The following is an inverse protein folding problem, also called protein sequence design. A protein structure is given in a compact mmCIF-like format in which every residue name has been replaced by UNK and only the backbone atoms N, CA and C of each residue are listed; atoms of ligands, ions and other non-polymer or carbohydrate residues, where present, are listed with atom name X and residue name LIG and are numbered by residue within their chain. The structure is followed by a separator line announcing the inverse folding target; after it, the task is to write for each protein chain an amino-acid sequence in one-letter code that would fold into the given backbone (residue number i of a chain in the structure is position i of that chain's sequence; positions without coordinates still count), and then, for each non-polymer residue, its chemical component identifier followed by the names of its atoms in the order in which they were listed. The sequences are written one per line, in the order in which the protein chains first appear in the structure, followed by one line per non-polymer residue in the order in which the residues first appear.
data_IF_571558413476
#
_entry.id   IF_571558413476
#
_cell.length_a   1.000
_cell.length_b   1.000
_cell.length_c   1.000
_cell.angle_alpha   90.00
_cell.angle_beta   90.00
_cell.angle_gamma   90.00
#
_symmetry.space_group_name_H-M   'P 1'
#
loop_
_entity.id
_entity.type
_entity.pdbx_description
1 polymer ?
#
# COMPACT_ATOMS: atom_id res chain seq x y z
N UNK A 1 -19.66 -13.35 -13.41
CA UNK A 1 -18.27 -13.47 -13.59
C UNK A 1 -17.80 -12.38 -12.01
N UNK A 2 -17.04 -12.51 -11.10
CA UNK A 2 -16.03 -12.19 -10.08
C UNK A 2 -14.91 -11.19 -10.63
N UNK A 3 -15.22 -10.41 -10.28
CA UNK A 3 -14.03 -8.73 -10.71
C UNK A 3 -13.35 -8.23 -9.63
N UNK A 4 -12.34 -8.89 -9.04
CA UNK A 4 -11.49 -8.41 -7.62
C UNK A 4 -11.08 -6.92 -8.02
N UNK A 5 -11.15 -6.13 -7.42
CA UNK A 5 -10.76 -4.51 -7.36
C UNK A 5 -10.12 -4.72 -5.91
N UNK A 6 -8.82 -4.06 -6.33
CA UNK A 6 -7.90 -4.13 -5.09
C UNK A 6 -7.35 -2.90 -5.02
N UNK A 7 -8.09 -1.83 -3.74
CA UNK A 7 -7.38 -0.60 -3.87
C UNK A 7 -6.37 -0.58 -2.83
N UNK A 8 -5.13 -0.39 -3.27
CA UNK A 8 -3.72 -0.17 -3.10
C UNK A 8 -3.66 1.48 -2.77
N UNK A 9 -4.78 2.56 -2.48
CA UNK A 9 -4.73 3.94 -2.44
C UNK A 9 -4.11 4.08 -0.67
N UNK A 10 -3.91 5.48 -0.61
CA UNK A 10 -3.86 6.22 1.13
C UNK A 10 -2.43 5.78 1.42
N UNK A 11 -2.20 7.01 1.95
CA UNK A 11 -0.94 7.48 2.77
C UNK A 11 -0.13 6.77 4.07
N UNK A 12 -1.21 6.02 4.34
CA UNK A 12 -0.55 5.36 5.57
C UNK A 12 -0.16 5.41 6.73
N UNK A 13 0.57 6.65 7.14
CA UNK A 13 1.40 7.42 7.77
C UNK A 13 1.32 6.83 9.66
N UNK A 14 0.49 5.91 10.12
CA UNK A 14 0.31 5.41 11.30
C UNK A 14 1.29 5.07 11.84
N UNK A 15 1.42 3.99 10.90
CA UNK A 15 2.69 3.38 10.90
C UNK A 15 3.84 3.27 10.84
N UNK A 16 4.09 4.78 10.88
CA UNK A 16 5.58 5.01 11.04
C UNK A 16 6.21 4.57 12.15
N UNK A 17 7.47 4.43 12.13
CA UNK A 17 8.40 4.47 10.78
C UNK A 17 8.51 2.87 9.92
N UNK A 18 7.42 2.23 10.25
CA UNK A 18 7.61 1.23 9.33
C UNK A 18 6.86 1.56 7.51
N UNK A 19 5.95 2.70 7.62
CA UNK A 19 5.42 3.18 6.63
C UNK A 19 5.49 4.82 6.59
N UNK A 20 5.32 5.38 5.44
CA UNK A 20 6.70 6.06 4.73
C UNK A 20 5.20 6.64 4.06
N UNK A 21 5.55 8.11 3.32
CA UNK A 21 4.41 8.22 1.88
C UNK A 21 4.64 7.91 0.82
N UNK A 22 6.10 7.41 0.26
CA UNK A 22 5.90 6.77 -0.81
C UNK A 22 6.03 5.31 -0.66
N UNK A 23 6.02 4.36 0.72
CA UNK A 23 6.14 3.60 1.39
C UNK A 23 4.57 2.82 2.30
N UNK A 24 3.22 3.27 1.93
CA UNK A 24 2.29 3.24 2.82
C UNK A 24 1.80 1.85 3.31
N UNK A 25 1.59 1.43 4.05
CA UNK A 25 1.10 0.49 4.87
C UNK A 25 0.58 -0.76 4.17
N UNK A 26 -0.10 -0.20 3.07
CA UNK A 26 -0.41 -1.68 2.37
C UNK A 26 1.12 -2.65 1.44
N UNK A 27 1.92 -2.15 1.64
CA UNK A 27 2.87 -2.54 1.31
C UNK A 27 3.95 -2.97 2.12
N UNK A 28 3.57 -3.02 3.47
CA UNK A 28 4.48 -3.67 4.40
C UNK A 28 4.01 -4.88 4.75
N UNK A 29 5.36 -6.04 4.92
CA UNK A 29 5.08 -6.96 5.58
C UNK A 29 4.60 -7.30 7.26
N UNK A 30 3.47 -7.18 7.80
CA UNK A 30 3.52 -7.01 9.02
C UNK A 30 3.17 -8.20 9.98
N UNK A 31 2.46 -8.88 9.50
CA UNK A 31 2.36 -10.41 10.31
C UNK A 31 2.98 -11.72 9.82
N UNK A 32 3.04 -11.50 8.38
CA UNK A 32 3.45 -12.69 7.60
C UNK A 32 4.70 -12.27 6.91
N UNK A 33 5.52 -12.90 5.84
CA UNK A 33 6.16 -12.94 5.08
C UNK A 33 5.93 -12.14 3.78
N UNK A 34 4.35 -12.12 3.36
CA UNK A 34 3.74 -11.45 2.42
C UNK A 34 3.17 -9.90 2.61
N UNK A 35 3.27 -8.94 1.94
CA UNK A 35 2.94 -7.78 1.97
C UNK A 35 1.22 -7.66 1.90
N UNK A 36 0.53 -6.91 2.89
CA UNK A 36 -1.29 -6.87 3.04
C UNK A 36 -1.47 -7.00 1.37
N UNK A 37 -0.62 -6.35 0.75
CA UNK A 37 -1.33 -6.16 -0.76
C UNK A 37 -0.96 -7.95 -1.37
N UNK A 38 0.01 -8.63 -0.95
CA UNK A 38 -0.06 -10.14 -1.49
C UNK A 38 -0.89 -10.65 -1.02
N UNK A 39 -0.86 -10.26 0.60
CA UNK A 39 -2.07 -11.40 1.52
C UNK A 39 -3.57 -10.97 1.02
N UNK A 40 -3.94 -9.81 0.30
CA UNK A 40 -5.79 -9.28 -0.04
C UNK A 40 -5.73 -9.94 -1.34
N UNK A 41 -4.61 -10.22 -2.16
CA UNK A 41 -4.90 -11.27 -3.23
C UNK A 41 -5.03 -12.46 -2.97
N UNK A 42 -4.06 -13.15 -2.20
CA UNK A 42 -3.68 -14.18 -1.76
C UNK A 42 -5.34 -15.08 -1.02
N UNK A 43 -5.81 -14.24 -0.34
CA UNK A 43 -7.08 -14.63 0.57
C UNK A 43 -8.14 -15.30 -0.88
N UNK A 44 -7.39 -14.08 -1.73
CA UNK A 44 -9.23 -15.18 -2.65
C UNK A 44 -8.42 -16.30 -3.73
N UNK A 45 -7.61 -17.21 -3.23
CA UNK A 45 -7.21 -17.93 -4.35
C UNK A 45 -8.08 -19.31 -4.13
N UNK A 46 -9.19 -19.39 -3.40
CA UNK A 46 -9.87 -20.31 -3.13
C UNK A 46 -11.58 -19.74 -3.78
N UNK A 47 -11.69 -18.39 -3.91
CA UNK A 47 -12.56 -17.52 -4.80
C UNK A 47 -12.91 -17.94 -6.39
N UNK A 48 -13.32 -18.39 -7.36
CA UNK A 48 -13.76 -18.40 -8.40
C UNK A 48 -13.78 -17.21 -8.96
N UNK A 49 -12.72 -16.66 -9.61
CA UNK A 49 -13.04 -14.97 -10.19
C UNK A 49 -11.93 -14.70 -11.22
N UNK A 50 -12.04 -13.46 -12.34
CA UNK A 50 -10.79 -13.31 -12.97
C UNK A 50 -10.27 -12.44 -12.33
N UNK A 51 -8.85 -12.13 -12.86
CA UNK A 51 -7.67 -11.75 -12.45
C UNK A 51 -8.17 -10.54 -11.96
N UNK A 52 -7.50 -9.96 -10.91
CA UNK A 52 -8.00 -8.73 -10.33
C UNK A 52 -7.61 -7.71 -10.88
N UNK A 53 -8.50 -6.30 -11.11
CA UNK A 53 -8.02 -5.02 -11.17
C UNK A 53 -7.19 -4.20 -9.76
N UNK A 54 -6.10 -3.86 -9.84
CA UNK A 54 -5.50 -2.74 -8.70
C UNK A 54 -5.50 -1.76 -9.32
N UNK A 55 -5.75 -0.93 -7.84
CA UNK A 55 -5.76 0.47 -7.92
C UNK A 55 -5.07 1.00 -7.19
N UNK A 56 -4.07 1.77 -7.77
CA UNK A 56 -3.02 2.55 -6.93
C UNK A 56 -2.97 4.04 -7.07
N UNK A 57 -2.32 5.24 -6.38
CA UNK A 57 -1.57 6.38 -6.24
C UNK A 57 -0.27 5.91 -7.30
N UNK A 58 0.07 7.08 -8.90
CA UNK A 58 0.31 6.85 -9.83
C UNK A 58 1.98 6.70 -9.36
N UNK A 59 2.37 7.42 -8.41
CA UNK A 59 3.97 7.27 -7.60
C UNK A 59 4.02 6.06 -6.72
N UNK A 60 3.43 5.08 -6.27
CA UNK A 60 3.28 3.80 -5.89
C UNK A 60 3.45 2.58 -7.13
N UNK A 61 2.96 3.13 -8.67
CA UNK A 61 3.14 1.97 -9.72
C UNK A 61 4.18 0.78 -9.68
N UNK A 62 5.54 0.79 -9.11
CA UNK A 62 6.56 0.47 -9.46
C UNK A 62 6.68 -0.74 -8.44
N UNK A 63 6.48 0.11 -7.23
CA UNK A 63 6.16 -0.71 -6.12
C UNK A 63 4.98 -2.35 -5.80
N UNK A 64 4.10 -1.52 -6.51
CA UNK A 64 2.76 -2.47 -7.11
C UNK A 64 3.06 -3.33 -8.01
N UNK A 65 3.79 -2.99 -9.02
CA UNK A 65 4.08 -4.07 -9.90
C UNK A 65 4.78 -5.12 -9.41
N UNK A 66 5.98 -5.12 -8.98
CA UNK A 66 6.99 -5.66 -8.24
C UNK A 66 7.03 -6.62 -7.05
N UNK A 67 5.66 -6.41 -6.74
CA UNK A 67 5.26 -7.00 -5.31
C UNK A 67 3.96 -8.34 -6.23
N UNK A 68 3.36 -7.59 -7.23
CA UNK A 68 2.51 -9.14 -7.82
C UNK A 68 3.82 -9.97 -8.53
N UNK A 69 4.47 -9.19 -9.36
CA UNK A 69 5.92 -9.80 -9.92
C UNK A 69 6.54 -10.95 -9.04
N UNK A 70 6.26 -10.70 -7.87
CA UNK A 70 7.75 -11.46 -7.13
C UNK A 70 7.11 -12.42 -6.44
N UNK A 71 5.74 -12.50 -6.63
CA UNK A 71 4.49 -13.69 -6.20
C UNK A 71 3.85 -14.20 -7.18
N UNK A 72 4.07 -14.08 -8.34
CA UNK A 72 3.37 -14.59 -9.88
C UNK A 72 2.29 -14.13 -9.71
N UNK A 73 1.37 -13.25 -8.79
CA UNK A 73 0.14 -12.64 -8.59
C UNK A 73 -0.56 -12.10 -9.83
N UNK A 74 -1.68 -12.53 -10.70
CA UNK A 74 -1.98 -12.79 -11.62
C UNK A 74 -3.00 -11.52 -11.60
N UNK A 75 -3.01 -10.39 -12.18
CA UNK A 75 -3.75 -9.36 -12.14
C UNK A 75 -4.29 -8.67 -13.81
N UNK A 76 -5.42 -8.01 -13.80
CA UNK A 76 -5.95 -7.64 -15.59
C UNK A 76 -5.25 -6.40 -15.71
N UNK A 77 -4.75 -5.57 -15.04
CA UNK A 77 -4.09 -4.41 -15.10
C UNK A 77 -4.30 -3.82 -13.98
N UNK A 78 -3.22 -2.40 -13.75
CA UNK A 78 -3.00 -1.52 -12.98
C UNK A 78 -3.36 -0.09 -12.82
N UNK A 79 -4.27 0.29 -12.75
CA UNK A 79 -5.16 1.31 -12.74
C UNK A 79 -4.44 2.47 -11.78
N UNK A 80 -3.78 3.56 -12.30
CA UNK A 80 -3.40 4.41 -11.87
C UNK A 80 -3.72 6.04 -11.77
N UNK A 81 -4.28 6.56 -10.37
CA UNK A 81 -4.39 7.21 -10.27
C UNK A 81 -3.63 8.53 -10.13
N UNK A 82 -3.50 9.54 -10.99
CA UNK A 82 -2.61 11.03 -10.50
C UNK A 82 -2.71 11.32 -9.77
N UNK A 83 -3.78 11.74 -8.97
CA UNK A 83 -3.91 12.17 -7.63
C UNK A 83 -5.29 11.32 -6.48
N UNK A 84 -4.88 11.18 -5.18
CA UNK A 84 -6.05 10.66 -4.40
C UNK A 84 -7.35 11.48 -4.40
N UNK A 85 -8.33 10.84 -4.80
CA UNK A 85 -9.44 11.51 -4.80
C UNK A 85 -10.90 10.78 -3.84
N UNK A 86 -10.21 9.99 -2.97
CA UNK A 86 -10.94 8.91 -2.27
C UNK A 86 -11.74 7.28 -3.11
N UNK A 87 -12.37 6.91 -2.34
CA UNK A 87 -12.59 5.65 -2.65
C UNK A 87 -13.86 5.68 -3.82
N UNK A 88 -14.38 6.70 -4.07
CA UNK A 88 -15.92 7.09 -5.11
C UNK A 88 -15.29 6.80 -6.62
N UNK A 89 -14.24 7.82 -6.78
CA UNK A 89 -14.12 8.03 -7.67
C UNK A 89 -13.20 6.81 -7.92
N UNK A 90 -12.26 6.11 -7.73
CA UNK A 90 -11.59 4.53 -7.56
C UNK A 90 -12.41 3.91 -8.34
N UNK A 91 -13.44 3.49 -7.44
CA UNK A 91 -14.45 2.58 -7.99
C UNK A 91 -15.43 2.64 -9.04
N UNK A 92 -15.38 4.00 -9.12
CA UNK A 92 -16.02 4.51 -10.41
C UNK A 92 -15.05 3.82 -11.74
N UNK A 93 -13.70 4.53 -11.67
CA UNK A 93 -12.95 3.97 -12.58
C UNK A 93 -12.66 2.57 -12.89
N UNK A 94 -12.68 1.55 -11.85
CA UNK A 94 -12.57 0.56 -11.70
C UNK A 94 -13.59 -0.14 -12.48
N UNK A 95 -15.22 0.03 -12.15
CA UNK A 95 -16.30 0.04 -12.70
C UNK A 95 -16.64 0.31 -14.07
N UNK A 96 -16.63 1.73 -14.95
CA UNK A 96 -15.95 2.02 -15.74
C UNK A 96 -15.20 0.91 -16.88
N UNK A 97 -14.00 0.83 -16.18
CA UNK A 97 -12.71 -0.17 -17.09
C UNK A 97 -13.84 -1.55 -17.32
N UNK A 98 -13.97 -1.81 -16.34
CA UNK A 98 -14.84 -3.06 -15.90
C UNK A 98 -15.99 -3.28 -17.13
N UNK A 99 -17.10 -2.47 -16.64
CA UNK A 99 -17.93 -2.54 -18.34
C UNK A 99 -17.72 -2.48 -19.70
N UNK A 100 -16.12 -1.33 -19.93
CA UNK A 100 -15.93 -1.58 -21.12
C UNK A 100 -15.01 -2.65 -21.64
N UNK A 101 -14.78 -3.70 -20.99
CA UNK A 101 -14.39 -5.08 -21.19
C UNK A 101 -14.30 -6.18 -21.01
N UNK A 102 -15.89 -6.38 -20.29
CA UNK A 102 -16.42 -7.40 -20.51
C UNK A 102 -17.54 -7.43 -20.03
N UNK A 103 -19.06 -8.73 -20.12
CA UNK A 103 -20.38 -7.86 -19.87
C UNK A 103 -20.59 -7.91 -18.32
N UNK A 104 -20.95 -6.64 -17.76
CA UNK A 104 -21.32 -6.21 -16.44
C UNK A 104 -20.93 -7.30 -15.54
N UNK A 105 -19.36 -7.24 -15.10
CA UNK A 105 -18.92 -7.89 -14.31
C UNK A 105 -19.30 -7.96 -12.45
N UNK A 106 -19.42 -8.64 -11.46
CA UNK A 106 -20.09 -8.35 -10.51
C UNK A 106 -18.22 -8.52 -10.05
N UNK A 107 -17.98 -6.71 -9.20
CA UNK A 107 -17.40 -6.18 -8.59
C UNK A 107 -17.20 -6.40 -7.21
N UNK A 108 -15.88 -6.94 -6.44
CA UNK A 108 -15.06 -7.56 -5.34
C UNK A 108 -14.47 -6.40 -4.67
N UNK A 109 -14.33 -5.29 -4.29
CA UNK A 109 -14.17 -4.33 -3.94
C UNK A 109 -13.70 -4.29 -2.64
N UNK A 110 -11.89 -4.90 -2.43
CA UNK A 110 -11.17 -4.78 -1.30
C UNK A 110 -10.16 -3.73 -0.87
N UNK A 111 -9.81 -3.24 0.25
CA UNK A 111 -8.92 -2.30 0.39
C UNK A 111 -7.48 -3.63 0.47
N UNK A 112 -6.64 -3.27 0.23
CA UNK A 112 -5.28 -3.78 0.35
C UNK A 112 -4.57 -3.88 1.44
N UNK A 113 -5.40 -3.12 2.76
CA UNK A 113 -4.26 -2.89 3.53
C UNK A 113 -5.15 -3.46 4.92
N UNK A 114 -6.36 -3.89 4.76
CA UNK A 114 -6.68 -4.51 5.73
C UNK A 114 -6.11 -5.87 6.13
N UNK A 115 -6.36 -6.57 7.45
CA UNK A 115 -5.97 -7.84 8.37
C UNK A 115 -7.12 -8.80 7.95
N UNK A 116 -7.72 -9.81 7.36
CA UNK A 116 -8.00 -10.78 7.98
C UNK A 116 -7.73 -12.12 8.16
N UNK A 117 -8.15 -12.56 8.93
CA UNK A 117 -6.96 -13.99 10.03
C UNK A 117 -7.98 -15.17 9.56
N UNK A 118 -9.51 -14.79 9.69
CA UNK A 118 -10.16 -15.95 9.18
C UNK A 118 -10.85 -16.32 7.67
N UNK A 119 -9.81 -16.42 7.11
CA UNK A 119 -10.24 -16.63 5.60
C UNK A 119 -11.64 -17.71 4.96
N UNK A 120 -11.94 -18.23 5.85
CA UNK A 120 -13.31 -19.13 5.77
C UNK A 120 -13.86 -18.50 6.00
N UNK A 121 -14.09 -17.86 6.84
CA UNK A 121 -15.53 -17.11 7.30
C UNK A 121 -15.47 -15.90 5.80
N UNK A 122 -14.37 -14.92 6.21
CA UNK A 122 -14.20 -14.66 4.43
C UNK A 122 -14.71 -15.26 3.08
N UNK A 123 -13.97 -15.88 3.02
CA UNK A 123 -14.82 -16.91 1.60
C UNK A 123 -16.51 -17.12 1.66
N UNK A 124 -17.00 -17.54 3.24
CA UNK A 124 -18.27 -17.61 3.21
C UNK A 124 -19.41 -16.25 3.15
N UNK A 125 -18.28 -14.91 3.60
CA UNK A 125 -19.76 -14.22 3.54
C UNK A 125 -19.49 -13.22 1.80
N UNK A 126 -18.34 -13.84 1.21
CA UNK A 126 -17.84 -13.43 -0.25
C UNK A 126 -19.43 -14.21 -1.57
N UNK A 127 -19.43 -15.42 -0.76
CA UNK A 127 -20.06 -16.46 -1.90
C UNK A 127 -21.98 -15.88 -1.44
N UNK A 128 -22.32 -15.38 -0.13
CA UNK A 128 -23.46 -14.91 0.52
C UNK A 128 -23.36 -13.47 -0.09
N UNK A 129 -22.86 -12.92 -0.48
CA UNK A 129 -22.59 -11.48 -0.71
C UNK A 129 -23.01 -11.39 -1.99
N UNK A 130 -22.54 -12.31 -2.73
CA UNK A 130 -22.81 -12.84 -4.25
C UNK A 130 -24.08 -12.34 -5.16
N UNK A 131 -25.01 -12.94 -3.82
CA UNK A 131 -26.26 -13.84 -4.42
C UNK A 131 -26.79 -12.40 -4.43
N UNK A 132 -26.70 -11.17 -3.36
CA UNK A 132 -27.37 -10.19 -3.63
C UNK A 132 -27.22 -9.41 -4.59
N UNK A 133 -25.61 -8.96 -4.81
CA UNK A 133 -25.03 -8.55 -5.84
C UNK A 133 -25.48 -9.25 -7.93
N UNK A 134 -25.77 -10.02 -7.78
CA UNK A 134 -26.40 -10.95 -8.76
C UNK A 134 -27.70 -10.01 -9.13
N UNK A 135 -28.34 -10.30 -7.97
CA UNK A 135 -30.00 -9.40 -7.41
C UNK A 135 -29.95 -8.04 -8.10
N UNK A 136 -28.47 -7.07 -8.53
CA UNK A 136 -28.39 -5.92 -8.58
C UNK A 136 -28.28 -4.83 -7.17
N UNK A 137 -28.45 -5.90 -5.98
CA UNK A 137 -28.24 -5.06 -5.09
C UNK A 137 -26.70 -4.66 -4.60
N UNK A 138 -26.40 -3.21 -3.81
CA UNK A 138 -25.24 -2.67 -3.40
C UNK A 138 -24.78 -3.34 -2.03
N UNK A 139 -23.89 -4.21 -2.26
CA UNK A 139 -23.49 -4.92 -0.74
C UNK A 139 -22.28 -4.73 -0.47
N UNK A 140 -22.24 -4.30 1.20
CA UNK A 140 -21.21 -4.42 1.90
C UNK A 140 -21.45 -5.23 3.49
N UNK A 141 -20.10 -5.00 3.83
CA UNK A 141 -19.77 -6.01 4.70
C UNK A 141 -19.83 -5.79 5.68
N UNK A 142 -20.42 -5.90 6.91
CA UNK A 142 -20.55 -5.25 8.15
C UNK A 142 -19.42 -6.45 9.38
N UNK A 143 -19.04 -5.90 9.65
CA UNK A 143 -17.88 -6.79 11.04
C UNK A 143 -18.53 -6.29 12.19
N UNK A 144 -18.66 -7.84 12.96
CA UNK A 144 -19.31 -8.04 13.63
C UNK A 144 -18.79 -6.98 14.74
N UNK A 145 -19.15 -6.21 15.21
CA UNK A 145 -18.49 -5.23 16.46
C UNK A 145 -17.67 -6.17 18.05
N UNK A 146 -16.88 -6.19 18.05
CA UNK A 146 -15.93 -6.63 18.99
C UNK A 146 -15.93 -5.56 20.47
N UNK A 147 -15.25 -4.21 20.28
CA UNK A 147 -15.54 -3.13 21.17
C UNK A 147 -15.91 -1.89 20.62
N UNK A 148 -16.10 -0.85 21.37
CA UNK A 148 -17.32 0.49 21.36
C UNK A 148 -16.34 1.58 20.40
N UNK A 149 -15.72 1.11 19.00
CA UNK A 149 -15.02 1.62 18.23
C UNK A 149 -15.14 3.31 17.62
N UNK A 150 -14.49 4.16 17.90
CA UNK A 150 -14.77 5.65 17.61
C UNK A 150 -14.05 5.94 16.22
N UNK A 151 -13.08 5.21 15.79
CA UNK A 151 -12.39 5.46 14.51
C UNK A 151 -13.47 4.56 13.12
N UNK A 152 -14.27 4.02 13.31
CA UNK A 152 -15.41 2.84 12.05
C UNK A 152 -16.43 3.74 12.39
N UNK A 153 -17.11 3.43 10.83
CA UNK A 153 -18.89 3.57 10.60
C UNK A 153 -19.23 2.16 11.27
N UNK A 154 -20.73 2.97 11.64
CA UNK A 154 -21.27 1.55 11.70
C UNK A 154 -22.68 1.50 10.92
N UNK A 155 -23.18 0.63 10.87
CA UNK A 155 -24.14 -0.06 9.69
C UNK A 155 -24.65 -0.35 10.83
N UNK A 156 -26.25 0.10 10.47
CA UNK A 156 -27.46 -0.50 11.51
C UNK A 156 -28.30 -1.28 10.87
N UNK A 157 -28.11 -2.71 11.05
CA UNK A 157 -29.46 -3.53 10.56
C UNK A 157 -30.76 -3.60 10.42
N UNK A 158 -30.65 -3.59 9.40
CA UNK A 158 -32.90 -3.72 9.09
C UNK A 158 -33.79 -4.93 8.89
N UNK A 159 -34.39 -4.74 7.98
CA UNK A 159 -35.31 -6.18 7.86
C UNK A 159 -33.86 -7.06 7.87
N UNK A 160 -33.82 -8.61 7.70
CA UNK A 160 -33.24 -9.75 7.37
C UNK A 160 -33.78 -10.22 6.36
N UNK A 161 -32.83 -10.59 4.90
CA UNK A 161 -33.22 -11.24 3.80
C UNK A 161 -33.02 -12.43 3.73
N UNK A 162 -33.60 -12.74 2.53
CA UNK A 162 -33.30 -14.74 2.59
C UNK A 162 -32.35 -14.73 2.32
N UNK A 163 -31.11 -15.62 3.20
CA UNK A 163 -30.08 -15.84 3.39
C UNK A 163 -29.50 -15.19 4.85
N UNK A 164 -28.18 -15.07 4.58
CA UNK A 164 -27.43 -14.59 5.58
C UNK A 164 -26.86 -12.82 5.09
N UNK A 165 -27.92 -12.05 4.73
CA UNK A 165 -27.66 -10.43 4.81
C UNK A 165 -28.64 -9.66 5.41
N UNK A 166 -28.80 -8.40 5.40
CA UNK A 166 -29.51 -7.59 5.67
C UNK A 166 -30.03 -6.49 5.06
N UNK A 167 -31.08 -5.76 4.71
CA UNK A 167 -31.33 -4.52 4.46
C UNK A 167 -30.42 -3.55 5.57
N UNK A 168 -29.89 -2.09 5.22
CA UNK A 168 -29.26 -1.87 5.68
C UNK A 168 -30.34 -0.06 6.25
N UNK A 169 -30.29 -0.39 7.42
CA UNK A 169 -31.21 0.78 7.92
C UNK A 169 -30.61 2.09 8.00
N UNK A 170 -29.68 2.55 8.26
CA UNK A 170 -28.92 3.73 8.81
C UNK A 170 -27.67 3.11 8.34
N UNK A 171 -26.44 4.37 7.89
CA UNK A 171 -25.05 4.53 8.11
C UNK A 171 -25.20 5.51 9.45
N UNK A 172 -23.98 5.47 10.19
CA UNK A 172 -23.33 6.22 11.11
C UNK A 172 -21.68 6.36 10.76
N UNK A 173 -21.06 7.54 10.89
CA UNK A 173 -19.49 7.63 10.73
C UNK A 173 -19.40 8.09 11.82
N UNK A 174 -18.30 7.38 12.35
CA UNK A 174 -17.54 7.91 13.13
C UNK A 174 -18.00 8.38 14.63
N UNK A 175 -18.90 7.61 15.50
CA UNK A 175 -19.74 8.06 16.70
C UNK A 175 -19.05 8.26 18.21
N UNK A 176 -19.45 9.83 18.38
CA UNK A 176 -19.08 9.00 20.02
C UNK A 176 -18.97 8.08 21.19
N UNK A 177 -17.90 8.17 22.12
CA UNK A 177 -17.67 6.89 22.53
C UNK A 177 -19.02 6.35 23.33
N UNK A 178 -20.18 7.49 23.96
CA UNK A 178 -21.17 7.19 24.33
C UNK A 178 -21.93 6.65 23.15
N UNK A 179 -22.45 6.94 22.77
CA UNK A 179 -23.13 6.42 21.26
C UNK A 179 -22.72 5.12 20.94
N UNK A 180 -21.39 4.90 20.23
CA UNK A 180 -20.50 3.59 20.06
C UNK A 180 -20.59 2.39 20.98
N UNK A 181 -20.93 2.91 22.99
CA UNK A 181 -21.15 1.61 23.37
C UNK A 181 -22.37 1.11 23.46
N UNK A 182 -23.88 2.46 23.33
CA UNK A 182 -25.09 2.26 22.91
C UNK A 182 -25.26 1.00 21.57
N UNK A 183 -24.25 1.15 20.82
CA UNK A 183 -24.37 0.48 19.60
C UNK A 183 -24.62 -1.11 19.94
N UNK A 184 -22.57 -0.95 20.63
CA UNK A 184 -22.78 -2.56 21.16
C UNK A 184 -23.35 -3.40 21.46
N UNK A 185 -24.12 -2.33 23.13
CA UNK A 185 -24.65 -2.86 23.64
C UNK A 185 -26.15 -3.12 22.74
N UNK A 186 -26.67 -2.59 22.27
CA UNK A 186 -28.03 -2.80 21.28
C UNK A 186 -27.87 -4.48 19.92
N UNK A 187 -26.88 -4.67 19.69
CA UNK A 187 -26.48 -5.66 19.00
C UNK A 187 -27.10 -5.74 17.91
N UNK A 188 -27.57 -4.63 16.87
CA UNK A 188 -28.31 -4.20 15.93
C UNK A 188 -27.05 -3.41 14.67
N UNK A 189 -25.68 -3.39 15.31
CA UNK A 189 -24.88 -2.56 14.63
C UNK A 189 -23.49 -3.45 14.13
N UNK A 190 -23.20 -3.04 13.13
CA UNK A 190 -22.37 -3.55 12.54
C UNK A 190 -20.86 -2.67 12.12
N UNK A 191 -19.39 -2.76 12.34
CA UNK A 191 -18.59 -2.02 11.91
C UNK A 191 -18.71 -1.76 9.85
N UNK A 192 -18.70 -0.74 9.51
CA UNK A 192 -18.33 -0.92 8.11
C UNK A 192 -17.00 -1.21 7.95
N UNK A 193 -17.12 -1.70 7.12
CA UNK A 193 -15.13 -3.03 6.53
C UNK A 193 -14.69 -1.67 5.65
N UNK A 194 -15.48 -0.93 4.43
CA UNK A 194 -14.77 -0.38 3.63
C UNK A 194 -15.01 -1.54 2.60
N UNK A 195 -15.42 -3.11 2.26
CA UNK A 195 -15.42 -3.36 1.65
C UNK A 195 -17.02 -3.69 0.74
N UNK A 196 -16.45 -3.89 -0.20
CA UNK A 196 -18.33 -4.08 -1.45
C UNK A 196 -18.22 -5.04 -2.39
N UNK A 197 -19.53 -5.27 -2.56
CA UNK A 197 -19.53 -6.72 -3.41
C UNK A 197 -20.81 -5.84 -4.51
N UNK A 198 -20.90 -5.39 -6.04
CA UNK A 198 -22.08 -4.88 -6.51
C UNK A 198 -21.64 -5.41 -7.81
N UNK A 199 -22.81 -5.29 -9.07
CA UNK A 199 -22.62 -5.25 -10.17
C UNK A 199 -21.56 -3.92 -10.96
N UNK A 200 -21.00 -3.72 -11.86
CA UNK A 200 -20.40 -2.30 -12.28
C UNK A 200 -21.85 -1.87 -12.41
N UNK A 201 -22.50 -2.28 -14.12
CA UNK A 201 -23.56 -1.20 -14.11
C UNK A 201 -24.81 -0.55 -12.77
N UNK A 202 -24.81 -1.42 -11.64
CA UNK A 202 -25.76 -1.12 -10.43
C UNK A 202 -24.71 0.03 -10.05
N UNK A 203 -24.02 0.07 -9.72
CA UNK A 203 -22.67 1.17 -8.82
C UNK A 203 -23.10 2.24 -9.61
N UNK A 204 -22.51 2.23 -11.30
CA UNK A 204 -22.90 3.05 -12.08
C UNK A 204 -23.96 3.86 -12.15
N UNK A 205 -24.93 3.37 -12.24
CA UNK A 205 -26.26 3.82 -12.64
C UNK A 205 -26.46 4.82 -10.82
N UNK A 206 -26.14 3.62 -9.54
CA UNK A 206 -26.48 4.88 -8.49
C UNK A 206 -25.23 6.04 -8.40
N UNK A 207 -24.24 5.77 -8.78
CA UNK A 207 -23.07 6.89 -8.84
C UNK A 207 -23.70 8.07 -9.77
N UNK A 208 -24.81 8.02 -11.05
CA UNK A 208 -25.06 8.49 -11.91
C UNK A 208 -26.25 9.56 -11.19
N UNK A 209 -26.82 8.80 -10.33
CA UNK A 209 -28.36 9.44 -9.99
C UNK A 209 -27.76 10.04 -8.61
N UNK A 210 -26.46 9.73 -7.74
CA UNK A 210 -25.97 10.63 -6.71
C UNK A 210 -25.23 11.86 -6.52
N UNK A 211 -23.95 11.13 -7.63
CA UNK A 211 -22.96 12.21 -7.81
C UNK A 211 -22.77 12.44 -9.40
N UNK A 212 -23.43 12.44 -10.23
CA UNK A 212 -23.39 12.48 -12.30
C UNK A 212 -21.71 13.81 -11.87
N UNK A 213 -21.47 14.12 -11.33
CA UNK A 213 -20.38 14.86 -11.37
C UNK A 213 -19.17 14.14 -11.41
N UNK A 214 -18.74 13.38 -10.37
CA UNK A 214 -18.10 12.45 -10.03
C UNK A 214 -17.63 11.26 -11.08
N UNK A 215 -18.96 10.64 -11.63
CA UNK A 215 -18.94 9.74 -12.75
C UNK A 215 -18.80 10.66 -13.54
N UNK A 216 -19.22 12.01 -14.15
CA UNK A 216 -18.40 12.42 -16.02
C UNK A 216 -17.06 12.63 -15.74
N UNK A 217 -16.25 12.77 -14.52
CA UNK A 217 -15.39 13.59 -14.01
C UNK A 217 -13.85 11.66 -14.43
N UNK A 218 -15.19 10.70 -14.20
CA UNK A 218 -14.10 9.46 -14.37
C UNK A 218 -14.24 9.02 -15.69
N UNK A 219 -15.65 9.30 -16.37
CA UNK A 219 -15.93 9.14 -17.95
C UNK A 219 -14.80 9.68 -18.83
N UNK A 220 -14.56 10.95 -18.85
CA UNK A 220 -13.92 12.12 -19.18
C UNK A 220 -12.48 11.40 -19.24
N UNK A 221 -11.87 10.77 -18.09
CA UNK A 221 -10.29 10.50 -17.62
C UNK A 221 -9.96 9.61 -18.45
N UNK A 222 -10.97 8.38 -18.54
CA UNK A 222 -10.80 7.28 -19.22
C UNK A 222 -10.89 7.27 -21.04
N UNK A 223 -11.83 7.68 -21.21
CA UNK A 223 -11.10 8.64 -22.50
C UNK A 223 -9.72 8.91 -23.44
N UNK A 224 -9.58 9.47 -22.83
CA UNK A 224 -7.68 9.29 -23.20
C UNK A 224 -7.01 9.02 -22.01
N UNK A 225 -7.34 7.86 -22.11
CA UNK A 225 -6.34 6.91 -21.00
C UNK A 225 -5.47 5.90 -21.97
N UNK A 226 -4.49 5.83 -21.72
CA UNK A 226 -3.13 5.07 -22.40
C UNK A 226 -2.84 3.67 -21.48
N UNK A 227 -2.55 2.86 -22.57
CA UNK A 227 -1.76 1.52 -21.78
C UNK A 227 -0.63 1.45 -22.23
N UNK A 228 0.46 1.29 -20.84
CA UNK A 228 1.40 1.20 -20.91
C UNK A 228 1.79 -0.12 -20.11
N UNK A 229 1.87 -1.59 -20.97
CA UNK A 229 2.40 -2.64 -20.32
C UNK A 229 1.08 -3.40 -19.51
N UNK A 230 1.12 -3.09 -18.14
CA UNK A 230 0.27 -3.78 -16.95
C UNK A 230 -0.38 -2.04 -16.61
N UNK A 231 0.22 -0.92 -17.18
CA UNK A 231 -0.37 0.32 -16.43
C UNK A 231 -1.92 0.66 -16.96
N UNK A 232 -2.84 1.06 -16.51
CA UNK A 232 -3.33 2.04 -17.05
C UNK A 232 -3.77 3.27 -16.33
N UNK A 233 -3.13 4.52 -17.46
CA UNK A 233 -3.15 5.57 -17.53
C UNK A 233 -4.23 6.31 -17.70
N UNK A 234 -4.89 7.00 -16.71
CA UNK A 234 -6.11 8.19 -16.92
C UNK A 234 -5.82 9.28 -16.99
N UNK A 235 -6.19 10.45 -17.73
CA UNK A 235 -5.99 11.55 -18.30
C UNK A 235 -6.04 11.94 -17.02
N UNK A 236 -4.90 13.13 -16.84
CA UNK A 236 -4.49 13.46 -15.28
C UNK A 236 -5.22 15.15 -15.14
N UNK A 237 -5.52 15.74 -16.47
CA UNK A 237 -6.32 17.08 -16.31
C UNK A 237 -8.09 16.74 -15.83
N UNK A 238 -8.52 15.71 -16.50
CA UNK A 238 -9.58 15.66 -16.32
C UNK A 238 -10.09 14.52 -15.44
N UNK A 239 -9.14 13.91 -14.26
CA UNK A 239 -8.84 13.48 -13.02
C UNK A 239 -9.22 14.56 -12.12
N UNK A 240 -7.84 15.21 -12.33
CA UNK A 240 -8.10 16.97 -11.24
C UNK A 240 -9.19 17.56 -11.13
N UNK A 241 -9.83 17.50 -12.47
CA UNK A 241 -11.28 17.82 -11.82
C UNK A 241 -12.29 17.30 -11.27
N UNK A 242 -12.07 16.17 -10.59
CA UNK A 242 -13.13 15.01 -10.06
C UNK A 242 -13.16 15.95 -8.82
N UNK A 243 -14.21 15.78 -7.75
CA UNK A 243 -14.21 16.07 -6.62
C UNK A 243 -14.27 14.69 -5.67
N UNK A 244 -13.22 14.48 -4.70
CA UNK A 244 -13.35 13.63 -3.88
C UNK A 244 -14.43 13.57 -2.50
N UNK A 245 -14.71 12.46 -2.55
CA UNK A 245 -15.63 11.52 -1.52
C UNK A 245 -15.15 9.93 -1.63
N UNK A 246 -15.85 9.64 -0.02
CA UNK A 246 -15.86 8.14 -0.14
C UNK A 246 -16.93 7.36 -0.73
N UNK A 247 -17.34 6.32 -1.64
CA UNK A 247 -18.26 5.42 -1.86
C UNK A 247 -19.03 5.57 -0.50
N UNK A 248 -19.02 5.07 0.86
CA UNK A 248 -19.81 5.80 1.31
C UNK A 248 -21.13 6.91 1.38
N UNK A 249 -20.36 8.12 1.07
CA UNK A 249 -21.37 9.62 1.45
C UNK A 249 -21.46 9.31 -0.14
N UNK A 250 -20.79 8.90 -0.99
CA UNK A 250 -21.51 9.07 -2.38
C UNK A 250 -22.70 8.26 -3.02
N UNK A 251 -22.34 7.52 -2.31
CA UNK A 251 -23.79 5.73 -2.70
C UNK A 251 -24.45 5.36 -1.49
N UNK A 252 -23.61 4.70 -0.89
CA UNK A 252 -23.99 3.69 0.03
C UNK A 252 -24.61 4.40 1.26
N UNK A 253 -24.78 5.61 1.65
CA UNK A 253 -25.79 5.73 2.89
C UNK A 253 -27.09 6.27 2.06
N UNK A 254 -26.80 6.58 0.44
CA UNK A 254 -28.24 7.58 0.11
C UNK A 254 -29.04 6.27 -0.40
N UNK A 255 -28.53 5.45 -0.91
CA UNK A 255 -29.29 4.14 -2.12
C UNK A 255 -30.16 3.57 -0.93
N UNK A 256 -31.24 3.09 -1.64
CA UNK A 256 -31.81 1.77 -1.08
C UNK A 256 -32.14 0.36 -1.46
N UNK A 257 -31.36 0.25 -1.99
CA UNK A 257 -30.28 -0.96 -2.18
C UNK A 257 -29.38 -1.90 -1.55
N UNK A 258 -28.78 -0.97 -0.68
CA UNK A 258 -28.02 -1.24 0.37
C UNK A 258 -28.57 -2.42 1.43
N UNK A 259 -27.52 -3.53 0.93
CA UNK A 259 -27.25 -4.60 1.63
C UNK A 259 -26.09 -4.54 2.23
N UNK A 260 -26.45 -5.24 3.67
CA UNK A 260 -25.35 -6.06 4.81
C UNK A 260 -24.72 -7.16 4.83
N UNK A 261 -23.52 -8.09 4.73
CA UNK A 261 -23.87 -9.37 4.90
C UNK A 261 -22.52 -9.17 6.63
N UNK A 262 -23.00 -9.87 7.20
CA UNK A 262 -22.33 -9.56 8.24
C UNK A 262 -20.72 -10.94 8.20
N UNK A 263 -19.55 -10.21 8.64
CA UNK A 263 -18.82 -10.52 8.83
C UNK A 263 -17.78 -10.74 10.09
N UNK A 264 -17.66 -12.25 10.75
CA UNK A 264 -16.75 -12.69 11.81
C UNK A 264 -16.14 -13.02 11.31
N UNK A 265 -14.79 -12.20 10.80
CA UNK A 265 -13.46 -13.53 10.01
C UNK A 265 -12.20 -12.27 11.04
N UNK A 266 -12.24 -11.99 12.21
CA UNK A 266 -10.97 -11.57 12.89
C UNK A 266 -10.41 -10.19 11.69
N UNK A 267 -11.32 -9.68 11.39
CA UNK A 267 -10.76 -8.40 10.78
C UNK A 267 -10.33 -7.58 11.47
N UNK A 268 -9.51 -6.16 10.86
CA UNK A 268 -8.95 -5.15 11.16
C UNK A 268 -8.43 -4.48 10.08
N UNK A 269 -8.65 -3.27 10.76
CA UNK A 269 -7.82 -2.44 9.55
C UNK A 269 -6.09 -1.67 9.82
N UNK A 270 -5.84 -2.42 10.91
CA UNK A 270 -4.56 -2.28 11.36
C UNK A 270 -4.04 -0.66 11.05
N UNK A 271 -5.42 0.33 12.13
CA UNK A 271 -5.16 1.33 12.00
C UNK A 271 -4.29 2.18 12.90
N UNK A 272 -3.25 1.21 13.85
CA UNK A 272 -2.49 1.64 14.53
C UNK A 272 -1.58 0.84 15.43
N UNK A 273 -0.16 1.04 16.06
CA UNK A 273 0.54 0.37 16.49
C UNK A 273 -0.31 -1.03 17.34
N UNK A 274 -1.45 -0.33 17.97
CA UNK A 274 -1.96 -0.92 19.49
C UNK A 274 -3.13 -1.94 18.57
N UNK A 275 -3.82 -1.66 17.35
CA UNK A 275 -4.26 -2.42 16.71
C UNK A 275 -3.23 -3.62 16.36
N UNK A 276 -2.17 -3.13 15.53
CA UNK A 276 -1.46 -4.41 15.11
C UNK A 276 -1.12 -5.61 16.08
N UNK A 277 -0.43 -4.79 17.41
CA UNK A 277 0.08 -5.54 18.42
C UNK A 277 -1.38 -6.23 19.35
N UNK A 278 -2.29 -6.12 19.03
CA UNK A 278 -3.78 -6.75 19.42
C UNK A 278 -3.94 -8.31 18.53
N UNK A 279 -3.98 -8.32 17.17
CA UNK A 279 -3.93 -8.94 16.19
C UNK A 279 -2.56 -10.27 16.45
N UNK A 280 -1.09 -9.36 16.49
CA UNK A 280 -0.54 -10.29 16.33
C UNK A 280 -0.02 -11.58 17.73
N UNK A 281 0.49 -12.69 17.36
CA UNK A 281 0.73 -13.74 18.20
C UNK A 281 1.54 -13.17 19.86
N UNK A 282 1.47 -13.02 20.78
CA UNK A 282 2.09 -12.85 21.75
C UNK A 282 2.74 -13.72 22.73
N UNK A 283 3.75 -13.84 23.15
CA UNK A 283 4.75 -14.64 24.64
C UNK A 283 3.51 -14.45 25.85
N UNK A 284 3.91 -15.31 26.45
CA UNK A 284 3.92 -15.41 28.38
C UNK A 284 3.46 -14.47 28.56
N UNK A 285 4.26 -13.40 28.50
CA UNK A 285 3.99 -11.80 29.36
C UNK A 285 3.49 -10.89 28.32
N UNK A 286 2.30 -11.64 27.08
CA UNK A 286 2.00 -10.21 26.26
C UNK A 286 2.51 -9.80 25.68
N UNK A 287 3.58 -9.84 25.46
CA UNK A 287 4.58 -9.40 24.10
C UNK A 287 5.01 -9.75 22.78
N UNK A 288 4.00 -9.33 22.52
CA UNK A 288 4.76 -9.02 20.44
C UNK A 288 6.14 -9.00 20.05
N UNK A 289 6.77 -10.22 19.49
CA UNK A 289 7.98 -9.32 18.92
C UNK A 289 8.23 -10.30 17.62
N UNK A 290 8.90 -8.93 17.03
CA UNK A 290 9.28 -9.42 15.50
C UNK A 290 10.89 -8.93 15.51
N UNK A 291 11.61 -10.08 14.86
CA UNK A 291 13.11 -9.35 14.76
C UNK A 291 13.94 -9.74 15.52
N UNK A 292 15.20 -9.16 15.87
CA UNK A 292 16.31 -9.33 16.53
C UNK A 292 15.92 -8.66 18.32
N UNK A 293 15.18 -9.55 19.50
CA UNK A 293 15.07 -8.69 20.47
C UNK A 293 15.21 -9.83 21.50
N UNK A 294 15.52 -9.31 22.40
CA UNK A 294 16.20 -9.78 24.08
C UNK A 294 15.47 -8.59 25.09
N UNK A 295 14.46 -9.71 25.60
CA UNK A 295 12.97 -9.28 26.98
C UNK A 295 14.11 -9.33 28.37
N UNK A 296 14.27 -8.52 29.24
CA UNK A 296 14.22 -8.98 30.56
C UNK A 296 13.45 -8.20 31.31
N UNK A 297 12.41 -8.97 32.21
CA UNK A 297 11.08 -7.97 32.97
C UNK A 297 10.14 -7.55 32.10
N UNK A 298 9.76 -7.64 30.93
CA UNK A 298 8.94 -6.94 29.81
C UNK A 298 7.64 -7.83 29.57
N UNK A 299 6.49 -6.42 29.65
CA UNK A 299 5.47 -7.09 29.35
C UNK A 299 4.62 -6.46 28.30
N UNK A 300 3.10 -6.74 28.04
CA UNK A 300 2.52 -6.34 27.28
C UNK A 300 3.03 -5.11 25.91
N UNK A 301 3.94 -5.66 25.57
CA UNK A 301 4.69 -4.52 24.35
C UNK A 301 4.80 -5.47 22.78
N UNK A 302 4.72 -4.55 21.81
CA UNK A 302 5.14 -4.45 20.91
C UNK A 302 6.21 -4.22 20.87
N UNK A 303 7.51 -4.95 19.90
CA UNK A 303 8.81 -4.63 19.84
C UNK A 303 9.14 -5.29 18.74
N UNK A 304 9.35 -4.62 17.52
CA UNK A 304 10.18 -5.00 16.31
C UNK A 304 11.07 -4.38 15.58
N UNK A 305 12.47 -5.04 15.33
CA UNK A 305 13.36 -4.48 15.21
C UNK A 305 13.52 -4.98 13.32
N UNK A 306 13.72 -4.38 12.42
CA UNK A 306 14.01 -4.38 11.07
C UNK A 306 15.37 -5.24 10.73
N UNK A 307 16.30 -4.46 11.61
CA UNK A 307 17.61 -4.30 11.30
C UNK A 307 18.88 -4.52 12.22
N UNK A 308 18.50 -4.02 13.47
CA UNK A 308 19.53 -3.66 14.83
C UNK A 308 18.69 -4.71 16.18
N UNK A 309 20.03 -5.51 16.51
CA UNK A 309 19.15 -5.74 18.18
C UNK A 309 18.63 -4.52 19.09
N UNK A 310 17.66 -4.92 19.58
CA UNK A 310 16.65 -4.76 20.65
C UNK A 310 16.72 -5.31 21.97
N UNK A 311 17.65 -4.70 22.80
CA UNK A 311 17.41 -4.72 24.05
C UNK A 311 15.96 -4.03 24.83
N UNK A 312 15.53 -4.80 25.36
CA UNK A 312 14.27 -4.64 26.52
C UNK A 312 14.34 -4.80 27.70
N UNK A 313 14.56 -3.80 28.70
CA UNK A 313 14.39 -4.34 30.36
C UNK A 313 13.72 -3.27 31.31
N UNK A 314 13.09 -4.22 31.75
CA UNK A 314 11.87 -3.22 32.81
C UNK A 314 10.64 -2.84 32.40
N UNK A 315 10.40 -2.93 31.18
CA UNK A 315 9.53 -1.87 30.10
C UNK A 315 7.66 -3.00 30.22
N UNK A 316 7.06 -1.94 30.05
CA UNK A 316 5.27 -2.18 30.39
C UNK A 316 4.99 -1.25 29.49
N UNK A 317 3.91 -2.07 28.10
CA UNK A 317 3.14 -1.02 27.43
C UNK A 317 3.44 -0.68 26.44
N UNK A 318 4.58 -0.72 25.80
CA UNK A 318 5.79 0.06 25.26
C UNK A 318 5.07 -0.67 23.69
N UNK A 319 5.04 0.73 22.28
CA UNK A 319 5.41 0.30 21.07
C UNK A 319 6.86 0.61 20.80
N UNK A 320 8.01 -0.40 20.61
CA UNK A 320 9.32 -0.19 19.85
C UNK A 320 9.62 -0.19 18.67
N UNK A 321 9.58 0.14 17.78
CA UNK A 321 9.66 -0.16 16.19
C UNK A 321 11.07 0.65 15.79
N UNK A 322 12.04 -0.09 15.12
CA UNK A 322 13.24 0.31 14.83
C UNK A 322 13.47 -0.34 13.25
N UNK A 323 13.84 0.95 12.60
CA UNK A 323 14.18 0.86 11.00
C UNK A 323 15.65 0.77 10.90
N UNK A 324 16.03 1.14 9.50
CA UNK A 324 17.41 1.52 9.16
C UNK A 324 17.41 2.88 9.55
N UNK A 325 16.59 3.73 9.79
CA UNK A 325 16.61 4.85 9.51
C UNK A 325 16.15 6.03 11.01
N UNK A 326 15.30 5.04 11.26
CA UNK A 326 14.61 5.30 12.40
C UNK A 326 14.53 4.48 13.93
N UNK A 327 14.36 5.02 15.17
CA UNK A 327 13.49 3.98 15.95
C UNK A 327 12.10 5.18 16.78
N UNK A 328 11.07 4.27 17.05
CA UNK A 328 10.31 4.92 17.34
C UNK A 328 9.86 3.91 18.78
N UNK A 329 9.50 5.37 19.97
CA UNK A 329 9.29 4.57 21.23
C UNK A 329 8.19 5.45 21.81
N UNK A 330 7.39 4.58 21.79
CA UNK A 330 5.83 5.10 21.94
C UNK A 330 5.05 3.76 23.50
N UNK A 331 4.22 5.18 23.69
CA UNK A 331 3.08 3.84 25.16
C UNK A 331 2.36 3.99 24.34
N UNK A 332 1.63 2.11 24.22
CA UNK A 332 0.06 1.86 23.74
C UNK A 332 -0.50 2.71 23.67
N UNK A 333 -1.44 3.28 24.86
CA UNK A 333 -2.34 4.08 24.46
C UNK A 333 -2.07 5.16 23.41
N UNK A 334 -0.66 5.68 23.87
CA UNK A 334 -0.29 7.19 22.85
C UNK A 334 0.10 6.79 21.43
N UNK A 335 -0.03 5.79 20.85
CA UNK A 335 0.12 5.40 19.39
C UNK A 335 -0.37 6.45 18.40
N UNK A 336 -1.56 6.87 18.35
CA UNK A 336 -2.61 7.95 17.69
C UNK A 336 -1.65 9.27 17.56
N UNK A 337 -0.76 9.60 18.54
CA UNK A 337 -0.13 10.35 18.27
C UNK A 337 1.38 10.55 17.67
N UNK A 338 1.50 9.38 17.33
CA UNK A 338 2.65 9.37 15.92
C UNK A 338 2.66 10.36 14.90
N UNK A 339 1.12 10.72 14.73
CA UNK A 339 1.25 11.68 13.53
C UNK A 339 1.22 13.02 13.62
N UNK A 340 1.45 13.17 15.01
CA UNK A 340 2.47 14.51 15.43
C UNK A 340 4.10 14.48 15.15
N UNK A 341 4.62 13.25 15.32
CA UNK A 341 5.74 12.79 14.48
C UNK A 341 6.29 13.06 13.23
N UNK A 342 4.94 12.85 12.68
CA UNK A 342 5.38 12.87 11.18
C UNK A 342 4.91 14.36 10.72
N UNK A 343 4.16 15.26 11.20
CA UNK A 343 3.80 16.48 11.36
C UNK A 343 5.00 17.13 11.70
N UNK A 344 6.25 16.79 12.11
CA UNK A 344 7.45 17.56 12.73
C UNK A 344 8.37 17.50 11.78
N UNK A 345 8.32 16.14 11.21
CA UNK A 345 9.24 15.81 10.16
C UNK A 345 8.94 16.32 9.07
N UNK A 346 8.10 16.59 8.43
CA UNK A 346 7.15 17.25 7.45
C UNK A 346 7.80 18.94 7.55
N UNK A 347 7.93 19.54 8.13
CA UNK A 347 8.12 20.83 9.10
C UNK A 347 9.49 21.16 9.06
N UNK A 348 10.15 20.32 9.21
CA UNK A 348 11.67 20.27 9.13
C UNK A 348 12.42 19.37 8.13
N UNK A 349 11.45 19.59 6.77
CA UNK A 349 11.84 18.84 5.57
C UNK A 349 13.22 17.61 5.42
N UNK A 350 12.73 16.57 6.81
CA UNK A 350 13.48 15.90 7.09
C UNK A 350 12.93 14.52 5.90
N UNK A 351 13.70 13.65 5.48
CA UNK A 351 13.35 12.57 4.59
C UNK A 351 12.28 11.44 4.94
N UNK A 352 12.84 10.95 6.40
CA UNK A 352 11.85 10.03 7.28
C UNK A 352 10.04 10.34 7.11
N UNK A 353 9.77 10.65 6.58
CA UNK A 353 8.24 11.00 6.56
C UNK A 353 7.97 10.42 5.26
N UNK A 354 8.55 10.71 4.13
CA UNK A 354 8.44 10.38 2.64
C UNK A 354 8.97 9.18 2.50
N UNK A 355 10.27 8.46 2.46
CA UNK A 355 10.49 7.46 2.01
C UNK A 355 12.34 6.80 3.25
N UNK A 356 11.90 5.29 2.83
CA UNK A 356 12.94 4.24 3.79
C UNK A 356 14.37 5.11 3.06
N UNK A 357 15.40 4.80 3.42
CA UNK A 357 16.49 5.16 3.97
C UNK A 357 17.35 4.16 2.57
N UNK A 358 17.02 2.67 2.60
CA UNK A 358 16.73 1.98 0.87
C UNK A 358 15.29 2.29 0.11
N UNK A 359 15.68 2.27 -1.15
CA UNK A 359 14.71 3.28 -2.26
C UNK A 359 14.76 1.84 -3.04
N UNK A 360 14.15 0.80 -3.17
CA UNK A 360 13.49 0.52 -4.73
C UNK A 360 13.49 0.80 -5.89
N UNK A 361 13.78 0.20 -6.72
CA UNK A 361 14.03 0.49 -8.59
C UNK A 361 13.46 -0.87 -9.10
N UNK A 362 13.30 -0.65 -10.43
CA UNK A 362 12.91 -1.39 -11.34
C UNK A 362 14.21 -2.55 -11.31
N UNK A 363 15.48 -1.72 -11.51
CA UNK A 363 16.58 -2.33 -11.67
C UNK A 363 16.61 -3.34 -10.29
N UNK A 364 16.82 -2.97 -9.01
CA UNK A 364 16.78 -3.20 -7.90
C UNK A 364 16.85 -2.23 -7.00
N UNK A 365 17.82 -2.22 -5.74
CA UNK A 365 17.59 -1.14 -4.99
C UNK A 365 18.87 -0.37 -4.45
N UNK A 366 18.76 0.56 -3.71
CA UNK A 366 19.91 1.43 -2.90
C UNK A 366 19.57 1.56 -1.97
N UNK A 367 20.63 1.51 -0.98
CA UNK A 367 20.71 1.95 0.81
C UNK A 367 21.84 3.26 0.79
N UNK A 368 21.41 4.17 1.21
CA UNK A 368 22.29 4.82 1.86
C UNK A 368 23.22 5.06 3.20
N UNK A 369 23.91 3.76 3.46
CA UNK A 369 24.77 3.54 4.44
C UNK A 369 25.31 4.14 5.21
N UNK A 370 26.29 5.79 4.75
CA UNK A 370 26.97 6.67 5.27
C UNK A 370 26.91 8.14 4.90
N UNK A 371 26.89 9.01 5.21
CA UNK A 371 27.06 10.58 4.72
C UNK A 371 27.57 11.49 5.67
N UNK A 372 27.96 12.64 4.64
CA UNK A 372 28.77 13.80 5.68
C UNK A 372 28.83 14.81 4.81
N UNK A 373 29.20 16.03 4.69
CA UNK A 373 29.18 16.98 3.84
C UNK A 373 29.92 17.33 2.43
N UNK A 374 30.65 16.04 2.46
CA UNK A 374 31.55 16.07 1.11
C UNK A 374 31.43 15.10 0.81
N UNK A 375 30.83 13.74 1.06
CA UNK A 375 30.73 12.21 1.16
C UNK A 375 29.62 11.93 0.90
N UNK A 376 28.37 11.01 0.16
CA UNK A 376 27.55 9.70 1.00
C UNK A 376 27.86 8.28 -0.18
N UNK A 377 28.21 6.87 1.15
CA UNK A 377 28.00 6.13 1.06
C UNK A 377 26.84 5.37 0.00
N UNK A 378 27.01 4.54 -0.43
CA UNK A 378 25.49 3.74 -1.31
C UNK A 378 25.73 2.32 -0.84
N UNK A 379 24.80 1.27 -0.46
CA UNK A 379 24.78 0.03 -0.77
C UNK A 379 24.04 -0.28 -2.05
N UNK A 380 24.47 -0.82 -3.30
CA UNK A 380 23.78 -0.98 -4.57
C UNK A 380 23.79 -2.07 -4.50
N UNK A 381 21.78 -2.56 -5.10
CA UNK A 381 21.95 -4.08 -5.76
C UNK A 381 21.46 -3.79 -7.16
N UNK A 382 21.76 -4.43 -8.13
CA UNK A 382 21.52 -4.33 -9.59
C UNK A 382 20.89 -5.63 -9.87
N UNK A 383 19.74 -5.98 -10.45
CA UNK A 383 19.02 -7.59 -10.07
C UNK A 383 19.57 -8.19 -11.56
N UNK A 384 19.08 -9.24 -11.64
CA UNK A 384 20.12 -9.83 -12.89
C UNK A 384 19.53 -9.76 -13.85
N UNK A 385 20.38 -9.01 -15.12
CA UNK A 385 19.99 -8.95 -16.30
C UNK A 385 19.14 -7.19 -16.69
N UNK A 386 19.27 -7.03 -15.40
CA UNK A 386 19.13 -5.25 -15.44
C UNK A 386 19.89 -4.55 -16.07
N UNK A 387 19.38 -2.81 -15.82
CA UNK A 387 20.79 -1.78 -16.22
C UNK A 387 20.21 -0.74 -15.55
N UNK A 388 20.80 0.77 -14.59
CA UNK A 388 20.17 1.51 -14.21
C UNK A 388 20.16 2.45 -15.31
N UNK A 389 19.38 3.52 -14.94
CA UNK A 389 19.31 4.88 -16.43
C UNK A 389 20.77 5.30 -16.30
N UNK A 390 21.21 5.91 -17.90
CA UNK A 390 22.17 6.15 -18.12
C UNK A 390 22.28 7.82 -17.47
N UNK A 391 22.70 8.31 -16.80
CA UNK A 391 22.96 9.75 -15.96
C UNK A 391 24.24 10.21 -16.08
N UNK A 392 24.20 11.60 -15.87
CA UNK A 392 25.31 12.73 -15.93
C UNK A 392 25.21 13.21 -14.58
N UNK A 393 26.44 13.31 -13.85
CA UNK A 393 26.09 14.45 -12.72
C UNK A 393 27.46 15.51 -12.69
N UNK A 394 27.15 16.47 -12.28
CA UNK A 394 28.10 17.98 -12.69
C UNK A 394 29.02 18.26 -11.42
N UNK A 395 28.73 18.11 -10.21
CA UNK A 395 29.06 18.41 -8.83
C UNK A 395 30.01 16.98 -7.71
N UNK A 396 29.81 15.93 -8.14
CA UNK A 396 29.95 14.98 -7.67
C UNK A 396 31.18 13.99 -8.78
N UNK A 397 31.83 13.10 -8.15
CA UNK A 397 32.70 12.18 -8.58
C UNK A 397 32.00 10.79 -8.15
N UNK A 398 32.09 9.43 -8.50
CA UNK A 398 31.96 8.29 -8.04
C UNK A 398 33.04 7.30 -7.90
N UNK A 399 32.89 6.55 -6.95
CA UNK A 399 33.98 5.22 -6.98
C UNK A 399 33.05 3.60 -6.62
N UNK A 400 32.85 3.15 -7.37
CA UNK A 400 32.25 1.77 -7.72
C UNK A 400 33.31 0.49 -7.50
N UNK A 401 33.09 -0.14 -5.84
CA UNK A 401 33.41 -1.05 -5.53
C UNK A 401 32.62 -2.65 -5.86
N UNK A 402 32.84 -3.23 -6.69
CA UNK A 402 32.21 -4.38 -6.63
C UNK A 402 32.25 -5.45 -5.88
N UNK A 403 30.98 -5.85 -5.00
CA UNK A 403 31.53 -6.37 -3.97
C UNK A 403 30.98 -7.80 -3.91
N UNK A 404 29.74 -8.24 -4.90
CA UNK A 404 29.59 -9.53 -5.32
C UNK A 404 28.97 -9.83 -6.81
N UNK A 405 29.36 -10.48 -7.64
CA UNK A 405 28.74 -10.71 -9.03
C UNK A 405 29.67 -9.73 -9.69
N UNK A 406 29.69 -9.55 -11.01
CA UNK A 406 29.81 -8.88 -12.24
C UNK A 406 29.38 -7.75 -12.96
N UNK A 407 30.20 -6.56 -12.55
CA UNK A 407 29.59 -5.13 -13.53
C UNK A 407 29.79 -5.11 -14.73
N UNK A 408 28.87 -4.63 -15.74
CA UNK A 408 28.91 -4.28 -17.03
C UNK A 408 28.93 -3.07 -17.03
N UNK A 409 30.14 -2.07 -16.88
CA UNK A 409 30.41 -0.51 -16.93
C UNK A 409 30.12 0.19 -17.88
N UNK A 410 28.90 0.95 -18.39
CA UNK A 410 29.03 1.94 -19.29
C UNK A 410 29.22 3.36 -19.16
N UNK A 411 31.14 4.01 -19.54
CA UNK A 411 31.09 5.16 -19.28
C UNK A 411 31.50 6.16 -20.99
N UNK A 412 30.96 7.29 -20.74
CA UNK A 412 31.00 7.58 -22.29
C UNK A 412 30.27 6.73 -23.44
N UNK A 413 31.28 6.08 -24.21
CA UNK A 413 31.30 5.66 -25.30
C UNK A 413 32.17 3.71 -25.14
N UNK A 414 32.63 3.71 -23.58
CA UNK A 414 33.61 2.23 -23.50
C UNK A 414 32.56 1.97 -22.71
N UNK A 415 32.72 0.69 -22.74
CA UNK A 415 31.94 -0.61 -21.73
C UNK A 415 33.39 -1.33 -21.80
N UNK A 416 33.39 -1.94 -20.30
CA UNK A 416 33.99 -2.64 -19.76
C UNK A 416 33.53 -3.81 -18.59
N UNK A 417 33.95 -4.98 -18.30
CA UNK A 417 34.16 -5.43 -16.82
C UNK A 417 34.41 -5.46 -15.65
N UNK A 418 33.85 -4.77 -14.68
CA UNK A 418 34.55 -5.02 -13.28
C UNK A 418 34.39 -6.61 -12.49
N UNK A 419 35.10 -6.70 -11.77
CA UNK A 419 34.76 -8.37 -11.11
C UNK A 419 34.73 -7.92 -9.80
N UNK A 420 34.66 -9.15 -8.76
CA UNK A 420 34.73 -8.96 -7.24
C UNK A 420 35.71 -8.38 -6.97
N UNK A 421 35.49 -7.03 -5.98
CA UNK A 421 37.27 -6.94 -5.44
C UNK A 421 37.65 -5.64 -6.40
N UNK A 422 37.51 -5.94 -7.55
CA UNK A 422 37.63 -4.74 -8.49
C UNK A 422 37.17 -3.30 -8.06
N UNK A 423 37.77 -2.18 -8.93
CA UNK A 423 36.71 -0.87 -8.39
C UNK A 423 36.68 -0.01 -9.88
N UNK A 424 35.88 1.01 -10.09
CA UNK A 424 36.17 2.14 -10.99
C UNK A 424 35.65 2.99 -10.56
N UNK A 425 36.17 4.21 -11.16
CA UNK A 425 36.12 5.89 -11.00
C UNK A 425 35.47 6.14 -12.19
N UNK A 426 34.00 7.41 -11.62
CA UNK A 426 33.16 7.74 -12.85
C UNK A 426 33.60 9.33 -12.07
N UNK A 427 33.86 9.75 -13.12
CA UNK A 427 34.22 11.21 -13.36
C UNK A 427 33.05 12.39 -13.42
N UNK A 428 33.08 13.24 -13.04
CA UNK A 428 32.16 14.55 -13.34
C UNK A 428 31.64 14.49 -14.81
N UNK A 429 30.62 15.03 -15.00
CA UNK A 429 30.18 15.73 -16.62
C UNK A 429 30.20 14.10 -17.36
N UNK A 430 30.61 13.15 -17.00
CA UNK A 430 30.71 12.06 -17.85
C UNK A 430 29.38 10.78 -17.74
N UNK A 431 28.76 10.83 -19.17
CA UNK A 431 27.66 9.55 -19.32
C UNK A 431 28.29 8.08 -18.69
N UNK A 432 27.29 7.83 -17.98
CA UNK A 432 27.46 6.19 -16.75
C UNK A 432 26.12 5.80 -16.68
N UNK A 433 26.41 4.53 -16.50
CA UNK A 433 25.55 2.98 -16.25
C UNK A 433 26.06 2.27 -15.86
N UNK A 434 25.46 1.09 -14.67
CA UNK A 434 25.78 -0.39 -14.75
C UNK A 434 24.48 -0.78 -14.84
N UNK A 435 25.36 -2.17 -15.49
CA UNK A 435 24.35 -3.27 -15.76
C UNK A 435 24.69 -4.69 -14.91
N UNK A 436 24.07 -5.61 -14.40
CA UNK A 436 24.29 -6.75 -14.16
C UNK A 436 23.82 -7.72 -15.76
N UNK A 437 25.40 -8.26 -16.09
CA UNK A 437 24.99 -9.44 -17.18
C UNK A 437 24.75 -10.89 -16.54
N UNK A 438 25.15 -11.16 -15.30
CA UNK A 438 25.09 -12.58 -14.48
C UNK A 438 23.95 -12.83 -14.16
N UNK A 439 23.86 -14.14 -13.34
CA UNK A 439 22.91 -14.52 -12.88
C UNK A 439 22.42 -14.62 -11.24
N UNK A 440 22.87 -14.00 -10.38
CA UNK A 440 23.34 -13.75 -9.42
C UNK A 440 22.80 -11.93 -9.13
N UNK A 441 22.46 -11.34 -8.06
CA UNK A 441 22.06 -10.14 -7.73
C UNK A 441 23.87 -9.53 -7.64
N UNK A 442 23.92 -8.16 -8.76
CA UNK A 442 25.54 -7.17 -8.57
C UNK A 442 25.56 -6.36 -6.87
N UNK A 443 26.23 -6.76 -6.45
CA UNK A 443 26.52 -5.85 -5.29
C UNK A 443 27.69 -4.95 -5.34
N UNK A 444 27.41 -3.68 -4.98
CA UNK A 444 28.57 -2.57 -4.89
C UNK A 444 27.87 -1.64 -4.24
N UNK A 445 29.49 -1.49 -3.67
CA UNK A 445 29.87 0.05 -2.65
C UNK A 445 30.23 1.11 -3.83
N UNK A 446 29.25 2.30 -3.56
CA UNK A 446 29.43 3.27 -4.19
C UNK A 446 29.49 4.80 -3.21
N UNK A 447 30.50 5.18 -3.50
CA UNK A 447 31.27 6.23 -2.72
C UNK A 447 31.19 7.83 -4.14
N UNK A 448 30.19 8.43 -3.44
CA UNK A 448 29.86 9.83 -4.02
C UNK A 448 30.92 10.50 -3.31
N UNK A 449 31.63 10.98 -3.75
CA UNK A 449 32.39 12.83 -3.30
C UNK A 449 32.27 13.66 -4.35
N UNK A 450 32.15 15.01 -3.50
CA UNK A 450 31.79 16.02 -3.92
C UNK A 450 31.20 17.11 -3.25
N UNK A 451 30.86 18.79 -3.78
CA UNK A 451 30.90 19.42 -3.02
C UNK A 451 29.22 19.57 -2.79
N UNK A 452 27.90 18.81 -3.77
CA UNK A 452 27.12 18.91 -3.71
C UNK A 452 26.38 17.53 -4.54
N UNK A 453 25.55 16.40 -3.51
CA UNK A 453 25.45 15.19 -3.20
C UNK A 453 24.01 15.21 -3.69
N UNK A 454 22.75 15.84 -3.69
CA UNK A 454 22.10 15.97 -4.12
C UNK A 454 21.35 15.38 -5.46
N UNK A 455 20.29 14.63 -5.17
CA UNK A 455 19.89 14.26 -6.70
C UNK A 455 19.21 14.64 -7.73
N UNK A 456 18.84 16.35 -7.66
CA UNK A 456 18.60 17.02 -8.94
C UNK A 456 20.02 17.34 -9.29
N UNK A 457 21.17 17.08 -8.92
CA UNK A 457 22.75 17.34 -10.22
C UNK A 457 22.69 16.39 -11.02
N UNK A 458 21.75 15.23 -10.81
CA UNK A 458 21.49 13.98 -11.88
C UNK A 458 20.61 14.57 -12.95
N UNK A 459 21.43 14.60 -14.20
CA UNK A 459 20.61 14.78 -15.67
C UNK A 459 20.45 12.88 -16.25
N UNK A 460 19.28 12.44 -16.25
CA UNK A 460 19.43 11.58 -17.04
C UNK A 460 19.53 11.66 -18.30
N UNK A 461 19.74 10.64 -19.48
CA UNK A 461 20.07 10.89 -20.72
C UNK A 461 19.60 9.71 -21.53
N UNK A 462 18.64 9.82 -21.98
CA UNK A 462 17.67 9.47 -22.55
C UNK A 462 18.36 9.38 -24.17
N UNK A 463 18.56 7.75 -24.17
CA UNK A 463 18.66 6.94 -25.84
C UNK A 463 17.99 5.76 -25.37
N UNK A 464 16.50 6.27 -26.32
CA UNK A 464 15.65 5.26 -26.42
C UNK A 464 14.32 4.90 -24.72
N UNK A 465 13.73 5.68 -25.06
CA UNK A 465 12.46 5.55 -24.73
C UNK A 465 12.01 4.28 -23.52
N UNK A 466 12.82 4.80 -21.94
CA UNK A 466 12.40 4.99 -20.81
C UNK A 466 12.78 5.77 -19.69
N UNK A 467 11.94 6.76 -20.03
CA UNK A 467 12.33 7.60 -18.56
C UNK A 467 11.65 7.55 -17.45
N UNK A 468 12.45 7.56 -16.57
CA UNK A 468 11.93 7.17 -15.06
C UNK A 468 11.95 8.45 -14.34
#
# INVERSE_FOLDING_TARGET
MLLPVIMAGGSGTRLWPLSRTLYPKQFLSLNTRFTMLQETLRRLENVEHSPALVICNESHRFIVAEQLRKEGLKHSGILLEPAGRNTAPAVALAALQAVSSSEDPILLVLAADHEIQDEDSFRQAVSHAEKFAEEGKLVTFGIVPTAPETGYGYIKTGEKLDGEGYKVAAFVEKPELELANQYLNDGGYLWNSGMFMFKASAFINELRHFRPDILQACERSLTSSSQDLDFIRVDKEAFDCCPEESIDYAVMEKTTDAVVVPLNARWSDVGSWSALWEISQKDTNGNAIRGDVLLEDASDSYLYSQHRLIGAVGVKDLVVVETKDAVLVAHKDKVQQVKGIVAQLKKQNRSEYLQHREIFRPWGSHDTIAEGQRYQVKHVIVLPGQVTAKQIHFHRTEHWVVVSGTAKVHLEDKTYLVSENESTYIPVGVPHAIENPGKIPLEIIEVRSGVYLEEDDVVRVSSSGVGY
#
